data_IF_255992292191
#
_entry.id   IF_255992292191
#
_cell.length_a   1.000
_cell.length_b   1.000
_cell.length_c   1.000
_cell.angle_alpha   90.00
_cell.angle_beta   90.00
_cell.angle_gamma   90.00
#
_symmetry.space_group_name_H-M   'P 1'
#
loop_
_entity.id
_entity.type
_entity.pdbx_description
1 polymer ?
#
# COMPACT_ATOMS: atom_id res chain seq x y z
N UNK A 1 -19.32 -2.46 -16.89
CA UNK A 1 -18.28 -3.16 -17.22
C UNK A 1 -16.53 -2.54 -16.82
N UNK A 2 -15.96 -3.63 -16.84
CA UNK A 2 -14.11 -2.71 -17.32
C UNK A 2 -13.63 -3.79 -17.77
N UNK A 3 -12.98 -2.78 -18.84
CA UNK A 3 -12.22 -2.94 -19.73
C UNK A 3 -11.72 -1.90 -20.86
N UNK A 4 -10.14 -1.42 -21.38
CA UNK A 4 -10.00 -0.87 -21.89
C UNK A 4 -10.13 -1.34 -23.77
N UNK A 5 -10.92 -2.49 -24.14
CA UNK A 5 -11.51 -3.17 -25.38
C UNK A 5 -12.87 -1.93 -25.97
N UNK A 6 -12.48 -1.98 -27.29
CA UNK A 6 -13.22 -0.82 -27.79
C UNK A 6 -14.78 -1.83 -28.39
N UNK A 7 -14.74 -3.46 -28.28
CA UNK A 7 -15.63 -3.60 -28.79
C UNK A 7 -16.94 -3.67 -28.03
N UNK A 8 -16.74 -4.12 -26.66
CA UNK A 8 -17.47 -3.68 -25.55
C UNK A 8 -18.22 -2.35 -25.71
N UNK A 9 -17.97 -1.37 -26.39
CA UNK A 9 -18.62 -0.10 -26.62
C UNK A 9 -20.09 -0.85 -27.72
N UNK A 10 -20.11 -1.66 -28.00
CA UNK A 10 -21.57 -2.20 -28.79
C UNK A 10 -22.39 -2.66 -27.30
N UNK A 11 -22.11 -3.33 -26.39
CA UNK A 11 -23.07 -3.49 -25.37
C UNK A 11 -23.34 -1.96 -24.86
N UNK A 12 -23.08 -0.85 -24.94
CA UNK A 12 -22.96 0.43 -24.08
C UNK A 12 -24.67 0.77 -24.65
N UNK A 13 -25.38 0.46 -22.88
CA UNK A 13 -27.09 1.21 -22.78
C UNK A 13 -27.09 2.56 -21.25
N UNK A 14 -28.19 2.57 -21.18
CA UNK A 14 -28.48 4.31 -20.34
C UNK A 14 -28.12 3.47 -18.97
N UNK A 15 -27.91 2.26 -18.75
CA UNK A 15 -27.92 1.17 -17.47
C UNK A 15 -26.46 0.50 -17.47
N UNK A 16 -25.64 0.84 -18.62
CA UNK A 16 -24.62 -0.04 -19.06
C UNK A 16 -23.16 0.60 -19.38
N UNK A 17 -22.19 1.10 -18.82
CA UNK A 17 -20.88 1.81 -18.50
C UNK A 17 -20.23 0.86 -19.07
N UNK A 18 -19.02 1.74 -19.44
CA UNK A 18 -17.92 0.60 -20.03
C UNK A 18 -16.81 1.95 -18.74
N UNK A 19 -15.90 1.44 -18.22
CA UNK A 19 -14.59 1.82 -17.15
C UNK A 19 -13.35 1.13 -18.30
N UNK A 20 -12.17 2.57 -18.47
CA UNK A 20 -11.26 1.78 -19.35
C UNK A 20 -10.15 2.25 -18.37
N UNK A 21 -9.91 1.10 -17.90
CA UNK A 21 -8.48 1.58 -16.52
C UNK A 21 -7.51 2.29 -17.00
N UNK A 22 -7.20 2.17 -18.28
CA UNK A 22 -5.53 2.74 -18.63
C UNK A 22 -6.02 4.35 -19.13
N UNK A 23 -7.03 4.56 -18.97
CA UNK A 23 -7.36 6.39 -19.57
C UNK A 23 -7.72 6.93 -18.41
N UNK A 24 -8.42 6.03 -17.29
CA UNK A 24 -9.06 6.02 -15.90
C UNK A 24 -10.80 6.62 -16.57
N UNK A 25 -11.16 6.26 -17.27
CA UNK A 25 -12.26 6.98 -18.31
C UNK A 25 -13.57 6.16 -18.02
N UNK A 26 -14.41 6.83 -17.46
CA UNK A 26 -15.96 6.04 -17.73
C UNK A 26 -16.48 6.22 -19.21
N UNK A 27 -16.89 5.51 -20.08
CA UNK A 27 -17.70 5.47 -21.28
C UNK A 27 -19.03 5.87 -21.30
N UNK A 28 -20.03 6.26 -21.61
CA UNK A 28 -20.90 6.45 -21.89
C UNK A 28 -21.85 6.42 -23.31
N UNK A 29 -23.11 6.54 -23.36
CA UNK A 29 -23.70 6.42 -24.73
C UNK A 29 -23.61 7.43 -25.35
N UNK A 30 -22.95 8.93 -24.93
CA UNK A 30 -22.75 10.11 -25.45
C UNK A 30 -21.11 9.75 -25.85
N UNK A 31 -20.75 9.27 -25.31
CA UNK A 31 -19.39 9.27 -25.54
C UNK A 31 -18.81 8.47 -26.82
N UNK A 32 -19.98 7.24 -27.07
CA UNK A 32 -19.77 6.95 -28.51
C UNK A 32 -20.34 7.16 -29.68
N UNK A 33 -21.28 8.57 -29.39
CA UNK A 33 -21.60 9.06 -30.05
C UNK A 33 -21.03 10.41 -30.45
N UNK A 34 -19.58 10.66 -29.49
CA UNK A 34 -18.87 11.16 -29.80
C UNK A 34 -17.59 11.05 -30.74
N UNK A 35 -17.39 9.50 -30.48
CA UNK A 35 -15.83 9.04 -30.67
C UNK A 35 -16.46 8.44 -32.28
N UNK A 36 -17.55 7.10 -32.24
CA UNK A 36 -18.16 6.64 -33.24
C UNK A 36 -19.24 7.48 -34.18
N UNK A 37 -19.87 8.72 -33.56
CA UNK A 37 -20.93 9.02 -34.62
C UNK A 37 -21.96 7.95 -34.81
N UNK A 38 -22.41 7.42 -34.61
CA UNK A 38 -23.28 6.41 -34.09
C UNK A 38 -23.50 5.97 -33.10
N UNK A 39 -24.80 5.36 -32.44
CA UNK A 39 -25.63 4.42 -31.37
C UNK A 39 -24.66 3.50 -31.07
N UNK A 40 -24.54 2.85 -29.89
CA UNK A 40 -24.20 1.65 -29.73
C UNK A 40 -24.13 0.80 -30.35
N UNK A 41 -25.51 0.46 -30.59
CA UNK A 41 -25.29 -0.99 -31.17
C UNK A 41 -24.89 -0.53 -32.79
N UNK A 42 -24.93 0.07 -33.43
CA UNK A 42 -23.92 0.55 -34.68
C UNK A 42 -22.48 0.31 -34.72
N UNK A 43 -22.25 0.81 -33.79
CA UNK A 43 -20.60 0.36 -33.50
C UNK A 43 -20.17 -0.90 -34.15
N UNK A 44 -21.00 -1.63 -34.23
CA UNK A 44 -20.67 -3.46 -35.42
C UNK A 44 -20.53 -2.95 -36.66
N UNK A 45 -21.61 -2.37 -36.59
CA UNK A 45 -21.47 -1.79 -38.71
C UNK A 45 -20.64 -1.17 -38.92
N UNK A 46 -20.11 -0.06 -37.94
CA UNK A 46 -19.25 0.48 -39.02
C UNK A 46 -17.99 -0.37 -38.78
N UNK A 47 -17.46 -1.41 -37.72
CA UNK A 47 -16.20 -2.55 -37.78
C UNK A 47 -16.83 -3.65 -38.88
N UNK A 48 -17.72 -3.47 -39.15
CA UNK A 48 -18.09 -4.72 -40.29
C UNK A 48 -17.57 -4.38 -41.35
N UNK A 49 -17.96 -3.21 -41.44
CA UNK A 49 -17.38 -2.63 -42.87
C UNK A 49 -15.74 -1.59 -42.67
N UNK A 50 -15.42 -1.66 -41.39
CA UNK A 50 -13.80 -1.09 -41.91
C UNK A 50 -12.75 -2.45 -41.74
N UNK A 51 -13.45 -3.02 -40.92
CA UNK A 51 -12.37 -4.57 -40.77
C UNK A 51 -11.93 -3.54 -39.57
N UNK A 52 -11.11 -4.76 -38.76
CA UNK A 52 -10.32 -4.43 -37.52
C UNK A 52 -9.05 -5.73 -37.97
N UNK A 53 -7.83 -4.55 -37.97
CA UNK A 53 -6.64 -4.87 -38.58
C UNK A 53 -6.13 -5.59 -37.27
N UNK A 54 -6.32 -5.47 -35.15
CA UNK A 54 -5.53 -6.04 -34.75
C UNK A 54 -6.84 -7.09 -34.41
N UNK A 55 -7.51 -7.98 -34.74
CA UNK A 55 -8.15 -8.95 -34.61
C UNK A 55 -8.15 -9.61 -36.34
N UNK A 56 -6.98 -9.32 -37.31
CA UNK A 56 -7.49 -9.82 -38.54
C UNK A 56 -8.68 -9.48 -38.80
N UNK A 57 -9.47 -9.06 -39.05
CA UNK A 57 -10.54 -8.40 -39.63
C UNK A 57 -10.66 -8.28 -40.53
N UNK A 58 -11.26 -8.28 -42.45
CA UNK A 58 -10.72 -7.76 -43.17
C UNK A 58 -11.47 -6.95 -43.80
N UNK A 59 -12.80 -6.37 -43.03
CA UNK A 59 -14.01 -5.28 -43.74
C UNK A 59 -13.90 -5.56 -44.97
N UNK A 60 -14.42 -4.44 -45.58
CA UNK A 60 -14.44 -4.02 -47.19
C UNK A 60 -13.26 -3.44 -47.47
N UNK A 61 -12.74 -3.85 -48.55
CA UNK A 61 -11.88 -3.02 -49.01
C UNK A 61 -12.18 -1.94 -49.76
N UNK A 62 -11.32 -0.68 -49.35
CA UNK A 62 -11.46 0.93 -50.00
C UNK A 62 -12.53 1.37 -48.77
N UNK A 63 -13.32 0.72 -47.97
CA UNK A 63 -14.04 1.42 -47.12
C UNK A 63 -13.67 1.31 -45.49
N UNK A 64 -12.73 2.50 -45.17
CA UNK A 64 -12.34 2.94 -43.66
C UNK A 64 -13.07 2.91 -42.94
N UNK A 65 -12.75 3.63 -41.58
CA UNK A 65 -13.75 3.39 -40.57
C UNK A 65 -14.31 5.17 -40.87
N UNK A 66 -13.57 6.29 -41.68
CA UNK A 66 -14.54 7.11 -41.45
C UNK A 66 -15.48 7.38 -42.39
N UNK A 67 -15.22 6.74 -44.03
CA UNK A 67 -16.19 6.16 -44.45
C UNK A 67 -17.25 5.13 -44.01
N UNK A 68 -17.04 4.03 -43.50
CA UNK A 68 -18.13 3.14 -42.64
C UNK A 68 -19.15 4.16 -41.72
N UNK A 69 -18.16 5.05 -40.81
CA UNK A 69 -19.32 5.79 -39.99
C UNK A 69 -20.19 6.79 -40.98
N UNK A 70 -19.95 7.20 -41.94
CA UNK A 70 -20.78 8.21 -42.81
C UNK A 70 -21.62 7.02 -43.75
N UNK A 71 -21.34 6.07 -43.94
CA UNK A 71 -22.50 5.19 -44.48
C UNK A 71 -23.22 4.73 -43.66
N UNK A 72 -23.26 4.03 -42.58
CA UNK A 72 -23.74 3.99 -41.21
C UNK A 72 -24.40 5.14 -40.93
N UNK A 73 -24.21 6.31 -40.50
CA UNK A 73 -25.44 7.31 -40.75
C UNK A 73 -25.78 8.08 -41.48
N UNK A 74 -25.75 7.83 -42.84
CA UNK A 74 -26.73 7.84 -43.71
C UNK A 74 -27.96 6.93 -44.02
N UNK A 75 -27.52 5.34 -43.80
CA UNK A 75 -28.06 4.33 -44.07
C UNK A 75 -28.50 3.39 -42.97
N UNK A 76 -28.22 3.88 -41.65
CA UNK A 76 -28.52 3.44 -40.22
C UNK A 76 -27.80 1.99 -40.12
N UNK A 77 -28.05 1.33 -40.81
CA UNK A 77 -27.68 -0.44 -40.25
C UNK A 77 -26.39 -1.18 -42.05
N UNK A 78 -25.92 -1.82 -41.75
CA UNK A 78 -25.39 -2.82 -42.73
C UNK A 78 -26.13 -3.12 -43.47
N UNK A 79 -27.53 -3.74 -43.33
CA UNK A 79 -28.54 -4.71 -43.62
C UNK A 79 -28.94 -3.11 -44.49
N UNK A 80 -29.94 -2.32 -44.19
CA UNK A 80 -30.37 -1.20 -44.74
C UNK A 80 -29.68 -0.74 -45.88
N UNK A 81 -28.27 -0.29 -45.57
CA UNK A 81 -27.13 0.23 -46.68
C UNK A 81 -27.49 -0.96 -47.94
N UNK A 82 -27.39 -2.34 -47.50
CA UNK A 82 -27.21 -3.38 -48.94
C UNK A 82 -28.72 -3.27 -49.48
N UNK A 83 -29.75 -2.59 -49.25
CA UNK A 83 -31.10 -2.55 -49.46
C UNK A 83 -30.82 -1.41 -50.45
N UNK A 84 -30.08 -0.48 -50.10
CA UNK A 84 -30.38 0.55 -50.58
C UNK A 84 -29.03 1.10 -51.58
N UNK A 85 -28.22 0.08 -51.83
CA UNK A 85 -26.69 0.42 -52.28
C UNK A 85 -26.65 1.12 -53.49
N UNK A 86 -28.43 1.32 -54.28
CA UNK A 86 -28.28 2.11 -55.64
C UNK A 86 -28.13 3.12 -55.37
N UNK A 87 -28.62 4.27 -53.99
CA UNK A 87 -28.40 5.47 -53.89
C UNK A 87 -26.46 5.75 -53.43
N UNK A 88 -25.71 5.05 -53.76
CA UNK A 88 -24.52 5.14 -53.23
C UNK A 88 -23.98 5.98 -54.64
N UNK A 89 -23.75 7.14 -54.80
CA UNK A 89 -23.13 7.83 -55.70
C UNK A 89 -21.58 7.50 -56.09
N UNK A 90 -21.07 7.54 -55.58
CA UNK A 90 -19.73 6.42 -55.60
C UNK A 90 -19.48 5.45 -56.20
N UNK A 91 -19.24 5.32 -57.41
CA UNK A 91 -18.43 4.45 -58.28
C UNK A 91 -18.26 3.08 -57.66
N UNK A 92 -16.90 3.29 -57.70
CA UNK A 92 -15.79 2.79 -57.32
C UNK A 92 -16.69 2.05 -55.51
N UNK A 93 -17.06 3.03 -54.77
CA UNK A 93 -17.13 2.31 -53.68
C UNK A 93 -18.59 1.46 -53.52
N UNK A 94 -19.41 2.02 -54.54
CA UNK A 94 -20.95 1.22 -54.35
C UNK A 94 -20.02 -0.45 -55.11
N UNK A 95 -19.40 -0.61 -56.01
CA UNK A 95 -19.01 -1.54 -56.84
C UNK A 95 -18.07 -2.33 -55.91
N UNK A 96 -17.35 -1.93 -55.06
CA UNK A 96 -16.61 -2.85 -53.72
C UNK A 96 -17.73 -3.13 -52.50
N UNK A 97 -18.28 -2.51 -52.56
CA UNK A 97 -19.49 -3.06 -51.61
C UNK A 97 -20.17 -4.64 -51.84
N UNK A 98 -20.48 -4.29 -53.35
CA UNK A 98 -21.50 -5.31 -53.68
C UNK A 98 -20.63 -6.62 -53.91
N UNK A 99 -18.87 -6.59 -54.82
CA UNK A 99 -17.66 -7.42 -54.94
C UNK A 99 -18.09 -8.03 -53.27
N UNK A 100 -17.61 -7.14 -52.32
CA UNK A 100 -17.12 -7.46 -50.98
C UNK A 100 -18.55 -7.66 -49.61
N UNK A 101 -19.39 -8.03 -51.01
CA UNK A 101 -20.75 -8.16 -49.70
C UNK A 101 -20.39 -9.33 -48.59
N UNK A 102 -19.97 -10.00 -48.32
CA UNK A 102 -20.16 -11.49 -48.06
C UNK A 102 -18.89 -11.08 -46.80
N UNK A 103 -17.76 -10.44 -47.25
CA UNK A 103 -17.31 -9.91 -45.90
C UNK A 103 -17.37 -8.74 -45.26
N UNK A 104 -18.43 -7.97 -45.43
CA UNK A 104 -18.82 -6.96 -44.79
C UNK A 104 -19.91 -7.88 -44.00
N UNK A 105 -20.50 -8.91 -44.26
CA UNK A 105 -21.77 -9.72 -43.04
C UNK A 105 -20.67 -10.39 -42.66
N UNK A 106 -19.72 -11.16 -42.81
CA UNK A 106 -18.66 -12.13 -42.02
C UNK A 106 -17.81 -11.39 -40.84
N UNK A 107 -17.46 -9.73 -41.51
CA UNK A 107 -16.65 -9.51 -40.71
C UNK A 107 -17.43 -8.50 -39.50
N UNK A 108 -18.74 -7.87 -39.76
CA UNK A 108 -19.88 -7.70 -38.62
C UNK A 108 -19.85 -9.28 -37.84
N UNK A 109 -20.36 -9.84 -37.76
CA UNK A 109 -20.33 -11.13 -37.17
C UNK A 109 -19.13 -11.83 -36.38
N UNK A 110 -18.18 -11.27 -36.82
CA UNK A 110 -17.13 -12.01 -36.05
C UNK A 110 -17.01 -10.56 -35.06
N UNK A 111 -17.10 -9.48 -35.20
CA UNK A 111 -17.10 -8.42 -34.33
C UNK A 111 -18.42 -8.54 -33.10
N UNK A 112 -19.42 -9.30 -33.48
CA UNK A 112 -20.40 -9.15 -32.75
C UNK A 112 -20.15 -9.76 -31.31
N UNK A 113 -20.52 -9.35 -30.80
CA UNK A 113 -20.44 -10.24 -29.24
C UNK A 113 -21.52 -10.54 -29.19
N UNK A 114 -21.19 -12.20 -28.85
CA UNK A 114 -22.19 -13.26 -28.27
C UNK A 114 -22.57 -13.06 -27.27
N UNK A 115 -23.38 -12.66 -26.97
CA UNK A 115 -24.69 -12.63 -25.46
C UNK A 115 -25.81 -13.40 -25.06
N UNK A 116 -26.04 -14.25 -25.80
CA UNK A 116 -27.13 -14.90 -25.38
C UNK A 116 -26.19 -16.81 -25.40
N UNK A 117 -25.20 -16.68 -24.54
CA UNK A 117 -24.54 -18.03 -24.01
C UNK A 117 -25.19 -18.37 -23.09
N UNK A 118 -25.62 -19.36 -22.98
CA UNK A 118 -25.64 -20.11 -21.75
C UNK A 118 -24.89 -20.43 -20.47
N UNK A 119 -25.41 -20.01 -19.26
CA UNK A 119 -24.43 -20.04 -18.16
C UNK A 119 -25.13 -20.47 -17.04
N UNK A 120 -24.39 -21.39 -16.58
CA UNK A 120 -24.30 -22.41 -15.55
C UNK A 120 -24.57 -22.02 -14.10
N UNK A 121 -24.05 -20.13 -14.04
CA UNK A 121 -23.84 -19.86 -12.46
C UNK A 121 -24.84 -18.55 -12.18
N UNK A 122 -25.41 -18.78 -10.89
CA UNK A 122 -25.73 -17.02 -10.44
C UNK A 122 -25.31 -15.85 -10.10
N UNK A 123 -26.53 -15.08 -10.43
CA UNK A 123 -25.46 -13.59 -10.38
C UNK A 123 -25.16 -13.63 -8.51
N UNK A 124 -25.76 -14.35 -7.73
CA UNK A 124 -25.23 -14.27 -6.43
C UNK A 124 -23.72 -14.89 -6.09
N UNK A 125 -23.32 -16.09 -7.08
CA UNK A 125 -22.45 -16.68 -6.89
C UNK A 125 -21.00 -15.48 -7.09
N UNK A 126 -21.79 -14.17 -7.98
CA UNK A 126 -20.38 -12.39 -7.88
C UNK A 126 -20.45 -11.83 -6.93
N UNK A 127 -21.35 -12.07 -5.68
CA UNK A 127 -21.17 -10.99 -4.86
C UNK A 127 -20.15 -11.19 -3.90
N UNK A 128 -19.37 -10.12 -3.93
CA UNK A 128 -18.54 -10.13 -3.25
C UNK A 128 -17.86 -10.52 -1.51
N UNK A 129 -17.54 -11.72 -1.07
CA UNK A 129 -17.09 -12.04 -0.42
C UNK A 129 -16.28 -11.61 0.74
N UNK A 130 -16.53 -11.38 2.03
CA UNK A 130 -15.40 -11.27 3.05
C UNK A 130 -13.72 -11.96 2.43
N UNK A 131 -12.76 -10.87 2.59
CA UNK A 131 -11.12 -11.21 2.25
C UNK A 131 -10.64 -12.42 3.58
N UNK A 132 -9.95 -13.51 2.80
CA UNK A 132 -9.30 -14.47 3.81
C UNK A 132 -7.73 -13.77 4.17
N UNK A 133 -7.97 -12.76 5.29
CA UNK A 133 -6.62 -11.57 5.25
C UNK A 133 -5.21 -12.65 5.74
N UNK A 134 -5.63 -14.13 6.23
CA UNK A 134 -4.20 -14.67 6.77
C UNK A 134 -3.53 -15.21 5.27
N UNK A 135 -4.43 -16.00 4.80
CA UNK A 135 -4.45 -16.09 3.31
C UNK A 135 -3.92 -15.17 2.20
N UNK A 136 -4.09 -13.77 2.41
CA UNK A 136 -3.47 -12.84 1.98
C UNK A 136 -2.25 -12.25 2.10
N UNK A 137 -2.12 -11.97 3.36
CA UNK A 137 -1.29 -12.10 4.21
C UNK A 137 0.41 -12.69 3.34
N UNK A 138 0.34 -14.28 3.53
CA UNK A 138 1.00 -15.27 3.47
C UNK A 138 1.57 -15.15 1.74
N UNK A 139 -0.18 -14.86 0.96
CA UNK A 139 0.51 -14.62 -0.93
C UNK A 139 1.35 -13.46 -0.62
N UNK A 140 1.26 -12.12 -0.15
CA UNK A 140 1.93 -11.06 -0.15
C UNK A 140 3.40 -11.34 0.31
N UNK A 141 3.66 -12.03 1.60
CA UNK A 141 4.80 -12.40 1.96
C UNK A 141 5.67 -13.13 0.35
N UNK A 142 4.91 -13.92 0.68
CA UNK A 142 5.65 -14.69 -0.88
C UNK A 142 6.38 -14.04 -2.45
N UNK A 143 5.29 -13.45 -2.02
CA UNK A 143 5.32 -12.38 -3.53
C UNK A 143 6.01 -11.13 -3.47
N UNK A 144 6.26 -10.54 -2.33
CA UNK A 144 6.39 -9.40 -2.05
C UNK A 144 6.15 -8.02 -2.46
N UNK A 145 4.79 -8.17 -2.26
CA UNK A 145 3.57 -7.65 -2.78
C UNK A 145 3.70 -6.36 -0.80
N UNK A 146 4.72 -5.88 -1.01
CA UNK A 146 5.34 -5.00 -0.25
C UNK A 146 3.78 -3.94 0.31
N UNK A 147 3.86 -3.63 -0.80
CA UNK A 147 2.75 -2.24 -0.62
C UNK A 147 1.10 -2.36 -0.72
N UNK A 148 1.06 -3.75 -1.04
CA UNK A 148 -0.51 -4.15 -0.99
C UNK A 148 -0.28 -4.97 0.92
N UNK A 149 0.59 -5.42 1.14
CA UNK A 149 0.61 -5.92 2.74
C UNK A 149 0.35 -4.60 3.90
N UNK A 150 0.21 -3.21 3.35
CA UNK A 150 -0.62 -2.61 4.56
C UNK A 150 -2.06 -2.71 4.29
N UNK A 151 -2.48 -2.71 3.15
CA UNK A 151 -3.67 -2.60 2.84
C UNK A 151 -4.68 -3.74 3.28
N UNK A 152 -3.48 -5.04 3.73
CA UNK A 152 -4.49 -6.13 5.04
C UNK A 152 -3.97 -5.46 6.70
N UNK A 153 -5.65 -5.17 7.05
CA UNK A 153 -5.44 -4.79 8.25
C UNK A 153 -4.44 -6.06 9.04
N UNK A 154 -2.91 -5.38 9.72
CA UNK A 154 -2.51 -6.36 10.60
C UNK A 154 -3.55 -7.30 11.41
N UNK A 155 -3.47 -8.56 11.82
CA UNK A 155 -4.13 -9.15 13.17
C UNK A 155 -4.15 -8.10 14.28
N UNK A 156 -4.92 -7.60 14.44
CA UNK A 156 -5.02 -6.42 15.39
C UNK A 156 -4.68 -7.49 16.54
N UNK A 157 -3.38 -7.69 17.00
CA UNK A 157 -2.86 -8.34 18.31
C UNK A 157 -3.40 -7.01 19.49
N UNK A 158 -4.96 -7.18 20.06
CA UNK A 158 -5.09 -5.97 21.03
C UNK A 158 -4.63 -7.08 22.37
N UNK A 159 -3.60 -7.47 22.46
CA UNK A 159 -2.85 -7.57 23.82
C UNK A 159 -3.13 -5.96 24.25
N UNK A 160 -3.48 -6.14 25.35
CA UNK A 160 -3.55 -4.76 26.26
C UNK A 160 -1.92 -4.46 26.75
N UNK A 161 -1.31 -3.60 25.47
CA UNK A 161 -0.41 -3.12 26.24
C UNK A 161 -0.39 -2.79 27.65
N UNK A 162 0.65 -3.00 27.89
CA UNK A 162 1.17 -2.50 29.48
C UNK A 162 2.29 -1.45 30.04
N UNK A 163 1.96 -0.57 29.33
CA UNK A 163 3.07 0.83 29.08
C UNK A 163 3.15 1.84 30.36
N UNK A 164 3.87 1.87 30.95
CA UNK A 164 4.01 2.87 31.95
C UNK A 164 4.76 3.77 32.24
N UNK A 165 4.97 4.70 32.38
CA UNK A 165 5.72 6.27 32.21
C UNK A 165 6.11 6.74 33.98
N UNK A 166 7.56 6.28 34.04
CA UNK A 166 7.95 6.15 34.84
C UNK A 166 8.28 7.75 34.92
N UNK A 167 7.74 8.62 36.44
CA UNK A 167 7.91 9.73 36.81
C UNK A 167 8.39 10.11 38.29
N UNK A 168 8.80 8.90 38.98
CA UNK A 168 8.72 8.67 40.74
C UNK A 168 9.77 7.96 40.58
N UNK A 169 11.17 8.80 41.51
CA UNK A 169 12.21 7.93 41.87
C UNK A 169 11.80 6.82 43.02
N UNK A 170 11.11 5.83 43.61
CA UNK A 170 10.37 5.10 44.39
C UNK A 170 10.29 3.86 43.06
N UNK A 171 9.84 4.68 42.22
CA UNK A 171 9.04 3.52 40.82
C UNK A 171 10.38 3.36 40.13
N UNK A 172 11.36 4.25 40.14
CA UNK A 172 12.25 3.94 39.49
C UNK A 172 12.96 2.76 40.12
N UNK A 173 13.27 2.92 41.12
CA UNK A 173 13.97 2.12 41.93
C UNK A 173 13.43 0.71 41.74
N UNK A 174 12.19 0.81 41.69
CA UNK A 174 11.57 -0.85 41.84
C UNK A 174 11.72 -1.57 40.61
N UNK A 175 11.78 -0.26 39.25
CA UNK A 175 12.22 -0.80 38.05
C UNK A 175 13.00 -1.57 37.62
N UNK A 176 14.64 -0.84 38.77
CA UNK A 176 15.94 -1.46 38.35
C UNK A 176 15.87 -2.43 38.80
N UNK A 177 15.42 -2.78 40.23
CA UNK A 177 15.47 -4.20 40.97
C UNK A 177 14.36 -5.31 39.82
N UNK A 178 13.16 -5.40 39.61
CA UNK A 178 12.85 -6.26 38.31
C UNK A 178 14.03 -5.89 36.99
N UNK A 179 14.39 -5.10 36.90
CA UNK A 179 14.94 -5.28 35.70
C UNK A 179 16.33 -6.11 35.59
N UNK A 180 17.42 -6.31 37.21
CA UNK A 180 18.06 -6.76 37.84
C UNK A 180 17.95 -8.17 37.89
N UNK A 181 16.77 -8.21 38.33
CA UNK A 181 15.92 -10.36 38.42
C UNK A 181 15.95 -10.47 37.67
N UNK A 182 14.65 -9.85 36.18
CA UNK A 182 14.99 -10.40 35.13
C UNK A 182 16.07 -11.07 34.43
N UNK A 183 17.42 -10.48 34.35
CA UNK A 183 18.96 -10.98 33.98
C UNK A 183 18.68 -10.39 32.94
N UNK A 184 17.75 -10.08 31.61
CA UNK A 184 17.66 -10.21 30.19
C UNK A 184 16.69 -8.88 30.08
N UNK A 185 16.39 -7.55 29.24
CA UNK A 185 15.51 -6.91 28.79
C UNK A 185 16.22 -6.09 27.65
N UNK A 186 15.42 -5.70 27.08
CA UNK A 186 15.46 -4.66 26.00
C UNK A 186 15.36 -3.44 26.46
N UNK A 187 16.68 -2.26 25.95
CA UNK A 187 16.86 -1.17 25.90
C UNK A 187 16.67 -0.38 24.57
N UNK A 188 16.21 1.03 24.74
CA UNK A 188 16.19 1.74 23.84
C UNK A 188 16.44 3.38 24.43
N UNK A 189 16.86 4.33 23.38
CA UNK A 189 17.19 5.47 23.92
C UNK A 189 16.49 6.63 22.66
N UNK A 190 16.11 7.07 23.52
CA UNK A 190 15.29 8.46 22.60
C UNK A 190 16.19 9.52 23.24
N UNK A 191 16.33 9.94 21.79
CA UNK A 191 17.28 11.57 21.85
C UNK A 191 16.86 12.83 20.94
N UNK A 192 17.31 13.81 20.70
CA UNK A 192 16.94 14.70 19.89
C UNK A 192 17.95 14.84 18.36
N UNK A 193 17.95 13.81 18.37
CA UNK A 193 19.01 14.05 16.94
C UNK A 193 19.41 12.27 16.34
N UNK A 194 19.56 12.13 15.26
CA UNK A 194 19.63 10.69 14.63
C UNK A 194 21.19 10.79 14.47
N UNK A 195 22.24 11.75 14.57
CA UNK A 195 23.60 11.85 14.90
C UNK A 195 23.79 11.31 16.49
N UNK A 196 24.30 10.49 16.84
CA UNK A 196 24.75 10.05 18.13
C UNK A 196 25.56 10.81 19.28
N UNK A 197 26.64 11.17 18.51
CA UNK A 197 27.70 12.05 18.78
C UNK A 197 26.83 13.53 19.35
N UNK A 198 25.93 13.94 18.38
CA UNK A 198 25.54 15.51 18.52
C UNK A 198 23.93 15.31 19.06
N UNK A 199 23.44 13.63 19.93
CA UNK A 199 22.43 13.77 20.03
C UNK A 199 22.39 13.81 21.63
N UNK A 200 21.41 14.61 22.02
CA UNK A 200 21.39 14.60 23.81
C UNK A 200 20.42 13.46 24.26
N UNK A 201 20.24 13.29 25.22
CA UNK A 201 19.44 12.11 25.63
C UNK A 201 18.01 12.45 26.28
N UNK A 202 17.11 12.08 26.10
CA UNK A 202 15.38 12.59 26.18
C UNK A 202 14.77 11.65 27.46
N UNK A 203 14.94 10.46 26.83
CA UNK A 203 14.54 9.63 28.03
C UNK A 203 15.02 7.99 27.87
N UNK A 204 14.53 6.81 28.26
CA UNK A 204 14.82 5.75 28.20
C UNK A 204 13.93 4.61 27.96
N UNK A 205 13.88 3.34 27.61
CA UNK A 205 12.62 2.59 27.53
C UNK A 205 13.55 0.82 27.88
N UNK A 206 12.42 0.11 28.43
CA UNK A 206 12.86 -0.73 28.80
C UNK A 206 11.90 -1.70 28.66
N UNK A 207 11.98 -3.01 28.29
CA UNK A 207 10.89 -4.52 28.23
C UNK A 207 11.92 -5.83 28.27
N UNK A 208 10.84 -6.29 29.36
CA UNK A 208 11.69 -7.77 29.77
C UNK A 208 10.60 -8.68 29.73
N UNK A 209 9.24 -8.07 28.48
CA UNK A 209 8.30 -9.50 27.75
C UNK A 209 7.79 -8.84 26.86
N UNK A 210 6.98 -9.35 25.89
CA UNK A 210 5.98 -8.89 25.07
C UNK A 210 4.97 -8.35 25.82
N UNK A 211 4.49 -7.49 25.41
CA UNK A 211 3.91 -6.43 25.54
C UNK A 211 3.89 -5.11 26.90
N UNK A 212 4.85 -5.82 27.52
CA UNK A 212 4.91 -5.04 29.09
C UNK A 212 6.10 -3.91 28.38
N UNK A 213 6.47 -2.70 28.69
CA UNK A 213 7.31 -1.77 28.98
C UNK A 213 7.07 -0.55 29.28
N UNK A 214 8.49 0.17 29.91
CA UNK A 214 8.54 1.06 30.78
C UNK A 214 9.36 2.48 30.01
N UNK A 215 8.69 3.44 30.07
CA UNK A 215 9.04 4.79 29.57
C UNK A 215 9.65 5.73 30.64
N UNK A 216 10.91 6.08 30.88
CA UNK A 216 11.95 7.47 31.64
C UNK A 216 12.04 8.47 30.76
N UNK A 217 11.06 9.54 31.04
CA UNK A 217 11.42 11.11 30.30
C UNK A 217 11.92 11.79 31.48
N UNK A 218 12.97 12.06 30.80
CA UNK A 218 14.07 12.97 31.33
C UNK A 218 13.99 14.52 30.79
N UNK A 219 14.08 15.00 29.58
CA UNK A 219 14.43 16.34 29.14
C UNK A 219 13.24 16.52 28.16
N UNK A 220 12.02 16.37 27.98
CA UNK A 220 10.94 16.50 27.27
C UNK A 220 11.09 17.89 27.53
N UNK A 221 10.50 19.23 26.71
CA UNK A 221 10.62 20.30 26.50
C UNK A 221 9.97 21.40 26.51
N UNK A 222 8.52 20.44 25.87
CA UNK A 222 7.19 21.31 25.85
C UNK A 222 6.66 22.13 26.26
N UNK A 223 6.04 22.95 25.83
CA UNK A 223 5.39 24.39 27.11
C UNK A 223 4.32 23.05 28.06
N UNK A 224 4.45 23.49 29.42
CA UNK A 224 2.88 22.92 29.77
C UNK A 224 4.05 21.17 30.13
N UNK A 225 4.67 20.58 29.91
CA UNK A 225 5.70 19.71 30.07
C UNK A 225 5.12 18.76 31.65
N UNK A 226 4.86 17.75 32.05
CA UNK A 226 4.48 17.27 32.88
C UNK A 226 5.83 17.23 33.73
N UNK A 227 6.13 17.27 35.50
CA UNK A 227 6.93 16.64 35.93
C UNK A 227 8.44 15.38 35.46
N UNK A 228 9.28 15.53 35.37
CA UNK A 228 10.28 14.29 34.88
C UNK A 228 11.27 14.16 36.05
N UNK A 229 11.66 13.18 35.78
CA UNK A 229 12.91 12.90 36.79
C UNK A 229 14.61 13.51 36.27
N UNK A 230 15.28 14.11 37.43
CA UNK A 230 15.96 14.82 36.50
C UNK A 230 17.57 13.29 35.63
N UNK A 231 17.93 13.75 34.45
CA UNK A 231 18.56 12.75 34.04
C UNK A 231 19.76 12.62 35.07
N UNK A 232 20.59 13.16 35.59
CA UNK A 232 21.67 12.54 35.95
C UNK A 232 21.52 11.73 37.20
N UNK A 233 20.12 11.90 37.97
CA UNK A 233 19.62 10.90 39.27
C UNK A 233 19.25 9.67 38.64
N UNK A 234 18.55 9.83 37.15
CA UNK A 234 18.26 8.49 36.76
C UNK A 234 19.40 8.04 36.06
N UNK A 235 20.14 8.26 35.45
CA UNK A 235 21.77 7.78 34.97
C UNK A 235 22.66 7.06 36.09
N UNK A 236 22.67 7.81 37.39
CA UNK A 236 23.57 7.34 38.55
C UNK A 236 22.57 6.01 38.75
N UNK A 237 21.39 5.91 38.78
CA UNK A 237 20.45 5.07 39.16
C UNK A 237 20.94 3.45 38.55
N UNK A 238 20.64 3.96 37.04
CA UNK A 238 20.52 2.83 36.04
C UNK A 238 21.95 2.47 35.66
N UNK A 239 23.25 3.20 36.14
CA UNK A 239 24.67 3.04 35.89
C UNK A 239 24.74 1.57 36.54
N UNK A 240 25.15 1.21 37.30
CA UNK A 240 25.38 0.03 37.67
C UNK A 240 24.61 -1.61 37.20
N UNK A 241 22.99 -0.94 36.50
CA UNK A 241 22.91 -1.98 36.15
C UNK A 241 23.59 -2.34 34.65
N UNK A 242 23.28 -1.38 33.77
CA UNK A 242 23.58 -0.81 32.15
C UNK A 242 25.12 -1.57 32.55
N UNK A 243 26.25 -1.31 33.09
CA UNK A 243 27.68 -1.69 33.70
C UNK A 243 27.63 -2.90 33.46
N UNK A 244 26.89 -3.58 33.81
CA UNK A 244 26.89 -5.31 34.49
C UNK A 244 26.73 -6.10 33.30
N UNK A 245 28.13 -6.37 32.85
CA UNK A 245 27.72 -7.39 32.00
C UNK A 245 27.21 -8.99 32.20
N UNK A 246 27.03 -9.31 33.29
CA UNK A 246 26.32 -10.53 33.87
C UNK A 246 24.64 -10.21 33.16
N UNK A 247 24.28 -9.22 33.45
CA UNK A 247 23.00 -8.60 33.15
C UNK A 247 23.11 -8.42 31.15
N UNK A 248 21.81 -9.09 30.70
CA UNK A 248 22.03 -8.88 29.43
C UNK A 248 20.99 -7.93 28.91
N UNK A 249 21.77 -7.56 27.47
CA UNK A 249 20.64 -6.55 26.90
C UNK A 249 20.21 -7.24 25.44
N UNK A 250 19.20 -6.64 25.17
CA UNK A 250 18.93 -6.14 23.42
C UNK A 250 18.34 -5.03 23.40
N UNK A 251 18.62 -5.02 21.79
CA UNK A 251 18.39 -3.54 21.12
C UNK A 251 18.21 -3.54 19.50
N UNK A 252 17.62 -2.67 18.93
CA UNK A 252 17.82 -2.52 17.45
C UNK A 252 18.47 -1.30 17.07
N UNK A 253 19.74 -2.06 16.03
CA UNK A 253 21.14 -0.98 16.45
C UNK A 253 21.45 -0.20 17.37
N UNK A 254 21.88 -1.28 18.54
CA UNK A 254 22.11 -0.72 19.74
C UNK A 254 23.60 -0.06 19.83
N UNK A 255 24.30 -0.06 18.98
CA UNK A 255 25.52 0.95 19.14
C UNK A 255 25.24 2.29 18.48
N UNK A 256 23.93 2.54 18.09
CA UNK A 256 23.30 4.29 18.58
C UNK A 256 23.78 4.21 20.42
N UNK A 257 22.60 3.73 20.43
CA UNK A 257 22.34 3.89 22.08
C UNK A 257 23.58 3.77 23.21
N UNK A 258 24.27 2.65 22.75
CA UNK A 258 26.00 2.23 23.11
C UNK A 258 26.45 4.00 23.04
N UNK A 259 26.97 4.54 21.98
CA UNK A 259 27.59 5.95 22.05
C UNK A 259 26.74 7.16 22.65
N UNK A 260 25.39 7.01 22.65
CA UNK A 260 24.78 8.18 23.71
C UNK A 260 24.99 7.29 24.81
N UNK A 261 24.55 6.54 25.47
CA UNK A 261 25.13 6.37 27.18
C UNK A 261 26.34 6.15 27.23
N UNK A 262 27.26 6.25 26.30
CA UNK A 262 28.50 6.23 26.71
C UNK A 262 28.91 8.14 26.57
N UNK A 263 28.80 8.49 25.86
CA UNK A 263 28.63 10.36 26.19
C UNK A 263 27.71 11.48 27.49
N UNK A 264 27.23 10.11 27.84
CA UNK A 264 26.54 10.71 29.43
C UNK A 264 26.99 9.73 30.65
N UNK A 265 28.15 9.31 30.46
CA UNK A 265 29.19 8.42 31.10
C UNK A 265 28.39 6.62 31.48
N UNK A 266 27.82 6.53 30.79
CA UNK A 266 27.45 4.91 30.97
C UNK A 266 28.15 4.08 29.54
N UNK A 267 29.00 3.37 30.38
CA UNK A 267 29.80 2.39 29.89
C UNK A 267 28.79 1.29 29.55
N UNK A 268 27.88 1.05 28.45
CA UNK A 268 26.64 -0.07 27.90
C UNK A 268 27.64 -1.57 28.08
N UNK A 269 27.47 -2.34 29.11
CA UNK A 269 27.95 -3.69 28.62
C UNK A 269 26.52 -4.61 28.65
N UNK A 270 26.90 -5.99 28.57
CA UNK A 270 26.37 -7.20 28.48
C UNK A 270 24.93 -7.32 27.35
N UNK A 271 25.63 -6.19 25.99
CA UNK A 271 24.64 -6.52 25.05
C UNK A 271 25.11 -7.81 24.24
N UNK A 272 23.58 -8.47 24.54
CA UNK A 272 23.71 -9.95 23.94
C UNK A 272 23.29 -10.11 22.15
N UNK A 273 22.48 -9.38 21.97
CA UNK A 273 21.48 -9.36 20.57
C UNK A 273 21.46 -8.07 20.00
N UNK A 274 21.44 -7.62 18.79
CA UNK A 274 21.15 -6.65 17.70
C UNK A 274 19.88 -6.79 16.82
N UNK A 275 18.83 -6.97 17.25
CA UNK A 275 17.72 -7.25 16.30
C UNK A 275 17.78 -6.96 14.52
N UNK A 276 18.60 -5.54 14.65
CA UNK A 276 18.89 -5.54 12.96
C UNK A 276 19.92 -6.03 12.57
N UNK A 277 21.24 -6.58 13.37
CA UNK A 277 22.57 -7.86 12.85
C UNK A 277 21.58 -9.05 12.89
N UNK A 278 20.55 -9.25 13.72
CA UNK A 278 19.94 -10.93 13.09
C UNK A 278 19.45 -10.90 12.13
N UNK A 279 18.17 -9.76 11.93
CA UNK A 279 17.77 -9.17 10.78
C UNK A 279 18.73 -9.53 9.23
N UNK A 280 19.70 -9.39 9.24
CA UNK A 280 20.50 -8.76 8.00
C UNK A 280 21.34 -10.25 7.83
N UNK A 281 21.72 -10.90 9.29
CA UNK A 281 22.22 -12.21 8.92
C UNK A 281 21.44 -13.28 8.35
N UNK A 282 20.28 -13.29 8.72
CA UNK A 282 18.76 -14.05 8.28
C UNK A 282 18.92 -14.20 6.64
N UNK A 283 18.65 -12.13 6.10
CA UNK A 283 18.72 -12.20 4.99
C UNK A 283 19.24 -11.16 4.52
N UNK A 284 20.53 -11.58 4.00
CA UNK A 284 21.36 -9.76 3.68
C UNK A 284 20.97 -9.34 2.25
N UNK A 285 19.88 -9.61 1.87
CA UNK A 285 19.50 -9.00 0.24
C UNK A 285 18.42 -8.23 1.11
N UNK A 286 17.86 -8.26 1.63
CA UNK A 286 17.05 -7.27 1.84
C UNK A 286 17.26 -5.72 1.97
N UNK A 287 16.43 -5.43 1.65
CA UNK A 287 16.95 -3.64 1.27
C UNK A 287 16.95 -2.83 2.69
N UNK A 288 15.93 -3.13 3.84
CA UNK A 288 16.31 -2.78 5.16
C UNK A 288 16.09 -3.70 6.70
N UNK A 289 16.51 -2.88 7.52
CA UNK A 289 16.73 -3.99 8.85
C UNK A 289 15.96 -2.82 9.91
N UNK A 290 14.86 -2.11 9.09
CA UNK A 290 14.71 -1.05 10.51
C UNK A 290 13.95 -1.65 11.29
N UNK A 291 13.50 -1.73 12.54
CA UNK A 291 12.85 -1.71 13.73
C UNK A 291 11.18 -2.34 13.20
N UNK A 292 10.67 -1.14 12.36
CA UNK A 292 9.04 -0.90 11.64
C UNK A 292 8.92 -2.17 10.66
N UNK A 293 10.56 -2.75 9.59
CA UNK A 293 9.99 -3.48 8.71
C UNK A 293 10.37 -5.15 9.66
N UNK A 294 11.20 -5.07 10.54
CA UNK A 294 11.46 -6.75 10.65
C UNK A 294 10.32 -6.91 11.82
N UNK A 295 9.13 -5.85 12.54
CA UNK A 295 8.31 -6.04 13.39
C UNK A 295 7.10 -6.03 12.00
N UNK A 296 6.95 -5.59 11.04
CA UNK A 296 6.11 -6.28 9.93
C UNK A 296 6.00 -7.53 9.35
N UNK A 297 7.66 -7.76 9.07
CA UNK A 297 7.78 -9.39 8.16
C UNK A 297 7.95 -9.85 9.34
N UNK A 298 8.17 -10.45 10.32
CA UNK A 298 8.14 -11.46 11.38
C UNK A 298 6.85 -11.40 12.44
N UNK A 299 6.15 -10.55 12.58
CA UNK A 299 5.30 -10.22 13.84
C UNK A 299 3.75 -9.65 13.35
N UNK A 300 3.81 -9.65 11.68
CA UNK A 300 2.61 -8.69 11.02
C UNK A 300 2.19 -7.51 11.67
N UNK A 301 3.05 -6.89 12.60
CA UNK A 301 2.67 -6.30 13.28
C UNK A 301 3.28 -4.48 12.48
N UNK A 302 2.07 -3.86 12.33
CA UNK A 302 2.85 -2.18 11.84
C UNK A 302 3.21 -1.44 13.35
N UNK A 303 4.37 -1.28 13.52
CA UNK A 303 4.73 0.03 14.67
C UNK A 303 4.33 1.17 14.34
N UNK A 304 4.30 2.12 15.08
CA UNK A 304 4.42 3.76 15.50
C UNK A 304 5.45 4.21 14.95
N UNK A 305 5.45 5.05 13.47
CA UNK A 305 6.89 5.92 13.32
C UNK A 305 7.16 6.97 13.85
N UNK A 306 8.41 6.81 13.76
CA UNK A 306 9.29 7.88 14.58
C UNK A 306 8.17 9.18 13.52
N UNK A 307 7.81 9.57 12.26
CA UNK A 307 7.32 10.26 11.35
C UNK A 307 5.92 10.72 11.75
N UNK A 308 5.51 9.55 12.41
CA UNK A 308 3.64 9.77 12.86
C UNK A 308 3.91 10.60 14.57
N UNK A 309 4.83 10.58 15.18
CA UNK A 309 4.96 11.58 16.30
C UNK A 309 5.91 12.57 15.94
N UNK A 310 6.61 12.66 15.03
CA UNK A 310 7.59 14.18 15.25
C UNK A 310 6.88 15.35 13.74
N UNK A 311 6.39 14.38 13.02
CA UNK A 311 5.78 15.14 12.16
C UNK A 311 6.92 14.80 10.73
N UNK A 312 6.81 16.16 10.01
CA UNK A 312 7.87 15.36 8.51
C UNK A 312 8.03 16.81 8.03
N UNK A 313 9.46 16.44 6.95
CA UNK A 313 10.12 17.72 6.76
C UNK A 313 11.04 18.44 7.96
N UNK A 314 11.35 19.78 7.46
CA UNK A 314 12.04 20.91 7.96
C UNK A 314 11.07 21.21 9.43
N UNK A 315 9.73 21.29 9.13
CA UNK A 315 9.09 21.24 10.73
C UNK A 315 8.77 20.31 11.82
N UNK A 316 9.58 19.12 11.11
CA UNK A 316 9.91 18.13 11.93
C UNK A 316 10.47 18.34 13.61
N UNK A 317 9.29 18.09 14.98
CA UNK A 317 9.85 18.03 16.23
C UNK A 317 10.95 17.36 16.48
N UNK A 318 11.99 18.10 17.49
CA UNK A 318 12.87 17.15 17.96
C UNK A 318 11.91 15.90 19.08
N UNK A 319 12.50 15.02 18.81
CA UNK A 319 11.99 13.57 20.15
C UNK A 319 11.58 14.90 21.77
N UNK A 320 12.46 15.33 21.94
CA UNK A 320 12.39 16.50 23.19
C UNK A 320 11.04 17.06 23.05
N UNK A 321 10.25 17.45 22.51
CA UNK A 321 9.15 18.25 21.92
C UNK A 321 8.02 17.60 22.06
N UNK A 322 8.33 16.26 21.74
CA UNK A 322 6.81 15.88 21.36
C UNK A 322 6.42 15.20 22.98
N UNK A 323 5.29 15.61 23.05
CA UNK A 323 4.30 15.36 23.73
C UNK A 323 4.11 13.76 24.66
N UNK A 324 4.14 13.56 26.42
CA UNK A 324 4.66 12.60 27.00
C UNK A 324 3.56 11.24 26.18
N UNK A 325 2.37 11.55 26.08
CA UNK A 325 1.35 10.59 26.20
C UNK A 325 1.24 9.91 24.62
N UNK A 326 2.31 11.01 23.56
CA UNK A 326 2.46 10.16 22.38
C UNK A 326 4.06 9.23 22.84
N UNK A 327 5.08 10.50 23.07
CA UNK A 327 6.40 9.63 23.12
C UNK A 327 6.18 8.31 23.54
N UNK A 328 5.62 8.62 25.30
CA UNK A 328 5.98 7.16 25.99
C UNK A 328 4.96 5.78 25.42
N UNK A 329 3.95 5.49 24.69
CA UNK A 329 3.60 4.45 23.63
C UNK A 329 4.56 4.25 22.82
N UNK A 330 5.00 5.21 22.01
CA UNK A 330 6.14 4.93 21.35
C UNK A 330 7.70 4.31 21.38
N UNK A 331 8.22 4.71 22.86
CA UNK A 331 9.69 4.49 23.04
C UNK A 331 9.38 2.90 23.60
N UNK A 332 8.03 2.59 24.68
CA UNK A 332 7.72 1.12 24.76
C UNK A 332 7.71 0.44 24.00
N UNK A 333 7.06 0.81 22.55
CA UNK A 333 6.95 0.47 21.93
C UNK A 333 8.06 -0.59 20.82
N UNK A 334 8.73 0.26 21.21
CA UNK A 334 10.70 0.25 20.81
C UNK A 334 11.36 -0.87 20.81
N UNK A 335 11.07 -0.88 22.51
CA UNK A 335 11.70 -1.87 23.64
C UNK A 335 10.80 -3.23 23.80
#
# INVERSE_FOLDING_TARGET
MVSGDKDFMQLITDNITVWDPMKEKRIDPNDVRESFGVEPGQVVDIMGLSGDTSDNIPGVPGIGPKTAKALIKSFGCIESLYEQIHKISKKKQSENLVKYKYRAFLSKRLVTIKTDIPLSFSMEDFKLKNRDNNKLSRLFKILEFRQLQHFIPASLNFSKKNYQMIQDMNILSDLVGKLESAGLFAIDTETTSKNPIAAKLVGLSFSMQADEAFYIPCTHDYTGVPRQLPLPDVLNRLKPLLENPGIKKVGQNIKYDWIVLDLHGIKLAGVIFDTMLASYLLNPSKRAHSLDRIALDFLDYKTTTYQEITGKGNKALSFASVPLEKAAPYACEDA
#
